data_IF_885056063326
#
_entry.id   IF_885056063326
#
_cell.length_a   1.000
_cell.length_b   1.000
_cell.length_c   1.000
_cell.angle_alpha   90.00
_cell.angle_beta   90.00
_cell.angle_gamma   90.00
#
_symmetry.space_group_name_H-M   'P 1'
#
loop_
_entity.id
_entity.type
_entity.pdbx_description
1 polymer ?
#
# COMPACT_ATOMS: atom_id res chain seq x y z
N UNK A 1 -20.28 -0.83 -63.44
CA UNK A 1 -18.93 -0.78 -63.82
C UNK A 1 -18.85 -1.53 -62.30
N UNK A 2 -17.80 -2.36 -62.27
CA UNK A 2 -16.65 -3.09 -61.19
C UNK A 2 -15.65 -2.03 -60.53
N UNK A 3 -15.53 -1.62 -59.73
CA UNK A 3 -14.70 -1.27 -58.70
C UNK A 3 -13.57 -2.29 -57.85
N UNK A 4 -12.59 -1.95 -57.83
CA UNK A 4 -11.55 -3.24 -57.72
C UNK A 4 -11.33 -3.05 -56.13
N UNK A 5 -11.26 -4.04 -55.46
CA UNK A 5 -10.88 -4.46 -54.05
C UNK A 5 -9.26 -3.77 -53.48
N UNK A 6 -9.28 -2.87 -52.97
CA UNK A 6 -7.35 -2.38 -52.48
C UNK A 6 -7.36 -2.94 -51.24
N UNK A 7 -6.83 -4.16 -51.30
CA UNK A 7 -6.09 -4.78 -49.51
C UNK A 7 -5.02 -4.00 -49.03
N UNK A 8 -5.20 -3.28 -48.37
CA UNK A 8 -3.32 -2.82 -47.88
C UNK A 8 -3.28 -3.71 -46.77
N UNK A 9 -1.99 -4.35 -46.87
CA UNK A 9 -1.14 -4.86 -45.69
C UNK A 9 -1.10 -4.18 -44.82
N UNK A 10 -1.24 -3.74 -43.06
CA UNK A 10 -1.06 -3.04 -42.21
C UNK A 10 0.10 -3.91 -42.05
N UNK A 11 1.56 -2.87 -41.74
CA UNK A 11 2.82 -3.27 -41.34
C UNK A 11 2.30 -3.56 -39.56
N UNK A 12 3.29 -4.32 -38.95
CA UNK A 12 3.39 -5.22 -37.76
C UNK A 12 4.37 -3.48 -36.86
N UNK A 13 4.35 -3.02 -36.18
CA UNK A 13 5.38 -2.31 -35.41
C UNK A 13 5.52 -3.29 -33.97
N UNK A 14 6.63 -3.07 -33.32
CA UNK A 14 6.75 -3.70 -32.23
C UNK A 14 5.77 -3.13 -30.81
N UNK A 15 5.40 -3.22 -30.17
CA UNK A 15 4.77 -2.30 -29.05
C UNK A 15 5.96 -2.25 -27.72
N UNK A 16 6.44 -1.50 -27.83
CA UNK A 16 6.72 -1.09 -26.42
C UNK A 16 5.95 -1.05 -24.97
N UNK A 17 6.26 -2.31 -24.99
CA UNK A 17 5.60 -2.12 -23.37
C UNK A 17 6.35 -1.20 -22.11
N UNK A 18 5.60 -0.07 -22.02
CA UNK A 18 6.01 1.36 -20.94
C UNK A 18 5.42 0.84 -19.49
N UNK A 19 6.52 -0.10 -18.43
CA UNK A 19 5.84 0.07 -17.33
C UNK A 19 6.19 1.44 -16.66
N UNK A 20 4.52 1.82 -16.21
CA UNK A 20 4.13 2.53 -15.59
C UNK A 20 4.44 2.70 -14.11
N UNK A 21 5.44 3.37 -13.69
CA UNK A 21 5.72 3.09 -11.84
C UNK A 21 4.09 3.84 -11.34
N UNK A 22 3.51 3.13 -10.80
CA UNK A 22 2.31 3.77 -10.24
C UNK A 22 2.94 4.39 -9.12
N UNK A 23 2.98 5.71 -9.05
CA UNK A 23 3.40 6.35 -7.35
C UNK A 23 1.89 7.35 -7.22
N UNK A 24 1.78 7.41 -5.96
CA UNK A 24 0.12 7.82 -5.99
C UNK A 24 0.06 9.26 -6.70
N UNK A 25 -1.10 9.39 -7.71
CA UNK A 25 -1.09 10.94 -8.09
C UNK A 25 -1.67 11.85 -6.97
N UNK A 26 -0.92 12.91 -6.98
CA UNK A 26 -1.11 14.17 -5.83
C UNK A 26 -2.62 14.97 -6.52
N UNK A 27 -3.46 14.85 -5.58
CA UNK A 27 -5.04 15.24 -5.61
C UNK A 27 -4.14 17.03 -6.25
N UNK A 28 -4.95 17.51 -7.57
CA UNK A 28 -4.63 18.75 -7.81
C UNK A 28 -6.20 19.15 -7.32
N UNK A 29 -6.41 19.81 -5.93
CA UNK A 29 -7.67 20.47 -6.11
C UNK A 29 -6.97 22.62 -5.57
N UNK A 30 -7.81 23.62 -6.09
CA UNK A 30 -7.53 24.68 -5.66
C UNK A 30 -7.30 25.10 -4.35
N UNK A 31 -6.50 25.66 -3.82
CA UNK A 31 -6.61 26.21 -2.44
C UNK A 31 -7.71 27.33 -2.06
N UNK A 32 -8.00 27.48 -0.55
CA UNK A 32 -8.53 28.91 -0.23
C UNK A 32 -7.51 30.46 -0.74
N UNK A 33 -7.98 31.15 -1.17
CA UNK A 33 -7.25 32.37 -1.94
C UNK A 33 -6.23 33.03 -1.08
N UNK A 34 -6.00 32.48 -0.14
CA UNK A 34 -4.67 32.98 1.20
C UNK A 34 -3.21 31.75 1.21
N UNK A 35 -3.72 30.93 0.41
CA UNK A 35 -2.35 29.86 0.04
C UNK A 35 -2.06 29.48 -1.15
N UNK A 36 -1.12 30.21 -2.06
CA UNK A 36 -1.14 29.98 -3.49
C UNK A 36 -0.54 28.83 -3.87
N UNK A 37 -0.38 27.67 -2.96
CA UNK A 37 0.09 26.41 -3.77
C UNK A 37 -0.54 24.88 -3.50
N UNK A 38 -1.60 24.86 -4.01
CA UNK A 38 -2.24 23.60 -3.78
C UNK A 38 -1.39 22.16 -3.64
N UNK A 39 -0.35 22.26 -4.19
CA UNK A 39 0.59 21.11 -4.21
C UNK A 39 1.63 21.59 -2.77
N UNK A 40 1.54 22.31 -2.38
CA UNK A 40 2.34 22.31 -1.24
C UNK A 40 2.19 21.41 0.05
N UNK A 41 3.35 20.62 0.55
CA UNK A 41 3.06 19.91 1.70
C UNK A 41 2.81 20.16 2.82
N UNK A 42 2.40 21.78 2.76
CA UNK A 42 2.07 22.44 4.30
C UNK A 42 1.10 22.63 4.41
N UNK A 43 0.07 21.97 3.23
CA UNK A 43 -1.79 21.83 2.94
C UNK A 43 -2.18 21.84 4.28
N UNK A 44 -2.64 21.93 5.89
CA UNK A 44 -3.33 21.99 6.92
C UNK A 44 -4.81 21.25 6.58
N UNK A 45 -5.17 22.15 5.45
CA UNK A 45 -6.43 21.88 4.86
C UNK A 45 -6.52 20.84 4.23
N UNK A 46 -6.04 19.88 3.89
CA UNK A 46 -6.32 18.59 3.44
C UNK A 46 -6.49 17.92 4.70
N UNK A 47 -5.72 18.33 5.69
CA UNK A 47 -6.04 17.80 7.27
C UNK A 47 -7.19 17.91 8.31
N UNK A 48 -7.77 18.48 7.60
CA UNK A 48 -9.23 18.88 8.92
C UNK A 48 -9.19 19.78 9.16
N UNK A 49 -10.65 20.56 8.10
CA UNK A 49 -11.89 20.98 9.23
C UNK A 49 -12.89 21.34 7.93
N UNK A 50 -13.89 20.38 7.37
CA UNK A 50 -15.12 20.52 6.90
C UNK A 50 -16.49 20.69 6.77
N UNK A 51 -16.86 22.23 6.65
CA UNK A 51 -17.66 22.74 7.27
C UNK A 51 -19.30 22.02 6.63
N UNK A 52 -18.94 21.04 5.90
CA UNK A 52 -19.79 20.72 5.22
C UNK A 52 -20.46 18.37 6.13
N UNK A 53 -19.53 17.96 6.27
CA UNK A 53 -19.58 16.85 7.25
C UNK A 53 -18.81 16.23 7.82
N UNK A 54 -18.98 15.74 9.40
CA UNK A 54 -20.01 15.94 9.79
C UNK A 54 -20.15 18.02 10.57
N UNK A 55 -21.16 18.61 10.84
CA UNK A 55 -20.95 20.09 11.11
C UNK A 55 -20.26 20.11 12.23
N UNK A 56 -19.29 20.65 12.44
CA UNK A 56 -18.73 21.32 13.21
C UNK A 56 -17.62 20.63 14.58
N UNK A 57 -17.52 18.69 13.88
CA UNK A 57 -16.44 18.52 14.65
C UNK A 57 -14.93 18.48 13.86
N UNK A 58 -14.36 18.98 14.98
CA UNK A 58 -12.78 18.82 14.73
C UNK A 58 -11.98 17.30 14.20
N UNK A 59 -12.28 17.06 12.81
CA UNK A 59 -11.61 15.75 12.73
C UNK A 59 -10.22 15.86 12.24
N UNK A 60 -9.82 15.04 13.25
CA UNK A 60 -8.23 14.42 12.67
C UNK A 60 -7.88 13.48 11.79
N UNK A 61 -8.44 13.80 10.13
CA UNK A 61 -8.18 13.39 9.13
C UNK A 61 -8.47 14.14 7.94
N UNK A 62 -8.38 13.35 6.83
CA UNK A 62 -8.30 13.90 5.13
C UNK A 62 -9.36 14.39 4.54
N UNK A 63 -9.40 15.52 4.00
CA UNK A 63 -10.37 15.60 2.70
C UNK A 63 -9.46 15.55 1.75
N UNK A 64 -10.55 15.02 0.27
CA UNK A 64 -9.87 14.63 -0.99
C UNK A 64 -9.21 13.01 -0.80
N UNK A 65 -9.43 12.09 0.01
CA UNK A 65 -8.93 10.70 0.33
C UNK A 65 -7.53 10.57 -0.10
N UNK A 66 -6.83 11.83 0.44
CA UNK A 66 -5.19 11.84 0.98
C UNK A 66 -4.86 10.81 1.96
N UNK A 67 -3.80 10.20 2.14
CA UNK A 67 -3.72 9.46 3.38
C UNK A 67 -2.84 10.28 4.21
N UNK A 68 -3.01 10.00 5.51
CA UNK A 68 -2.58 10.66 6.81
C UNK A 68 -1.15 10.22 6.66
N UNK A 69 0.08 10.85 7.20
CA UNK A 69 1.65 10.94 7.37
C UNK A 69 1.33 11.27 9.34
N UNK A 70 2.43 10.92 9.89
CA UNK A 70 2.95 11.72 11.17
C UNK A 70 4.71 11.36 10.30
N UNK A 71 5.64 12.09 10.90
CA UNK A 71 6.57 12.44 11.07
C UNK A 71 7.30 12.57 12.46
N UNK A 72 8.56 12.45 12.30
CA UNK A 72 9.16 13.24 12.99
C UNK A 72 11.00 13.32 12.78
N UNK A 73 11.31 14.65 12.75
CA UNK A 73 12.52 15.34 12.57
C UNK A 73 12.32 14.77 10.55
N UNK A 74 11.39 15.40 9.89
CA UNK A 74 11.40 14.53 8.83
C UNK A 74 11.41 13.40 8.35
N UNK A 75 11.36 12.08 8.76
CA UNK A 75 11.38 11.32 8.54
C UNK A 75 10.17 10.54 9.29
N UNK A 76 9.99 9.84 8.18
CA UNK A 76 8.02 9.32 8.51
C UNK A 76 8.17 7.82 9.44
N UNK A 77 7.07 8.25 10.26
CA UNK A 77 6.57 7.04 11.24
C UNK A 77 5.30 6.57 11.08
N UNK A 78 4.20 6.62 10.83
CA UNK A 78 2.92 6.12 10.33
C UNK A 78 2.52 6.41 9.11
N UNK A 79 1.74 5.82 8.26
CA UNK A 79 0.72 6.07 7.29
C UNK A 79 -0.56 5.41 7.76
N UNK A 80 -1.67 6.40 7.75
CA UNK A 80 -3.26 5.82 7.23
C UNK A 80 -3.35 5.89 5.79
N UNK A 81 -3.45 4.90 5.35
CA UNK A 81 -3.81 4.63 3.96
C UNK A 81 -4.92 5.01 3.51
N UNK A 82 -4.98 6.32 2.36
CA UNK A 82 -6.23 6.97 2.27
C UNK A 82 -7.44 5.41 1.13
N UNK A 83 -8.11 6.39 0.95
CA UNK A 83 -9.48 5.76 -0.20
C UNK A 83 -8.73 5.23 -1.50
N UNK A 84 -8.00 3.68 -1.56
CA UNK A 84 -7.84 3.09 -2.71
C UNK A 84 -8.68 2.20 -3.63
N UNK A 85 -10.11 2.70 -3.35
CA UNK A 85 -10.84 2.28 -4.56
C UNK A 85 -10.28 2.51 -5.81
N UNK A 86 -10.15 1.74 -6.73
CA UNK A 86 -9.80 2.06 -7.81
C UNK A 86 -8.72 2.04 -8.78
N UNK A 87 -7.59 2.23 -7.10
CA UNK A 87 -6.15 2.45 -7.53
C UNK A 87 -5.36 1.89 -6.24
N UNK A 88 -6.06 0.61 -6.22
CA UNK A 88 -5.19 -0.08 -5.18
C UNK A 88 -3.30 -0.80 -5.67
N UNK A 89 -2.40 -0.41 -5.09
CA UNK A 89 -1.23 -0.95 -5.23
C UNK A 89 -1.51 -2.40 -5.51
N UNK A 90 -0.59 -2.78 -5.95
CA UNK A 90 -0.26 -4.83 -6.59
C UNK A 90 0.54 -4.82 -5.18
N UNK A 91 0.20 -6.31 -3.71
CA UNK A 91 0.54 -6.44 -3.39
C UNK A 91 1.16 -7.90 -3.14
N UNK A 92 2.27 -8.59 -3.77
CA UNK A 92 2.53 -10.07 -4.37
C UNK A 92 1.45 -10.39 -5.59
N UNK A 93 1.73 -9.53 -6.38
CA UNK A 93 1.24 -9.25 -7.84
C UNK A 93 -0.92 -9.08 -7.44
N UNK A 94 -1.43 -9.23 -6.18
CA UNK A 94 -2.59 -8.87 -5.92
C UNK A 94 -3.04 -7.47 -5.68
N UNK A 95 -4.17 -6.78 -6.28
CA UNK A 95 -4.55 -6.05 -6.64
C UNK A 95 -6.00 -5.74 -6.23
N UNK A 96 -6.71 -4.11 -7.26
CA UNK A 96 -8.01 -4.12 -7.28
C UNK A 96 -8.66 -5.49 -8.22
N UNK A 97 -8.35 -5.60 -9.00
CA UNK A 97 -8.46 -6.93 -9.82
C UNK A 97 -8.97 -8.14 -9.01
N UNK A 98 -8.02 -8.61 -8.16
CA UNK A 98 -8.20 -9.49 -6.86
C UNK A 98 -9.25 -9.36 -5.89
N UNK A 99 -9.34 -7.95 -5.79
CA UNK A 99 -10.60 -7.50 -4.79
C UNK A 99 -9.98 -6.66 -3.43
N UNK A 100 -8.44 -6.53 -3.71
CA UNK A 100 -8.13 -6.21 -2.54
C UNK A 100 -8.22 -5.09 -2.50
N UNK A 101 -8.40 -4.28 -1.35
CA UNK A 101 -8.71 -3.12 -0.85
C UNK A 101 -7.91 -2.68 0.38
N UNK A 102 -7.25 -1.61 0.29
CA UNK A 102 -6.17 -1.53 1.76
C UNK A 102 -6.63 -0.19 2.59
N UNK A 103 -7.67 0.61 2.05
CA UNK A 103 -8.15 1.85 2.28
C UNK A 103 -8.29 1.80 3.51
N UNK A 104 -7.71 2.88 4.41
CA UNK A 104 -7.31 3.07 5.99
C UNK A 104 -6.54 2.05 7.03
N UNK A 105 -6.06 0.99 6.46
CA UNK A 105 -5.56 0.29 6.83
C UNK A 105 -4.03 1.29 7.28
N UNK A 106 -3.23 0.84 8.75
CA UNK A 106 -2.71 1.45 9.34
C UNK A 106 -0.97 1.01 9.20
N UNK A 107 -0.02 1.38 9.01
CA UNK A 107 1.51 1.62 8.57
C UNK A 107 2.23 2.05 9.88
N UNK A 108 2.89 1.62 10.17
CA UNK A 108 3.68 1.90 11.68
C UNK A 108 5.34 1.42 11.32
N UNK A 109 5.90 2.04 11.18
CA UNK A 109 7.91 1.51 11.18
C UNK A 109 8.72 2.37 10.32
N UNK A 110 9.98 2.22 9.97
CA UNK A 110 10.84 2.49 8.90
C UNK A 110 10.42 2.71 7.63
N UNK A 111 11.03 3.73 6.93
CA UNK A 111 10.57 3.73 5.13
C UNK A 111 11.40 2.72 4.91
N UNK A 112 11.35 1.05 4.89
CA UNK A 112 12.64 0.33 4.29
C UNK A 112 12.01 0.28 3.05
N UNK A 113 12.82 -0.39 2.00
CA UNK A 113 12.60 -0.35 0.46
C UNK A 113 11.92 -2.19 0.19
N UNK A 114 11.04 -1.92 -1.04
CA UNK A 114 10.33 -3.50 -1.38
C UNK A 114 10.67 -3.34 -3.00
N UNK A 115 11.79 -3.65 -3.16
CA UNK A 115 11.73 -3.71 -5.03
C UNK A 115 10.38 -3.66 -5.91
N UNK A 116 10.27 -2.92 -6.51
CA UNK A 116 11.20 -1.30 -6.90
C UNK A 116 10.78 -0.03 -5.80
N UNK A 117 9.91 -0.43 -4.88
CA UNK A 117 9.27 1.11 -4.26
C UNK A 117 9.67 0.99 -2.75
N UNK A 118 9.06 1.99 -2.32
CA UNK A 118 9.02 2.14 -0.55
C UNK A 118 7.52 1.85 -0.42
N UNK A 119 7.42 2.09 1.14
CA UNK A 119 6.10 2.28 1.70
C UNK A 119 5.38 3.11 1.73
N UNK A 120 6.01 4.37 2.04
CA UNK A 120 5.54 5.82 2.18
C UNK A 120 5.12 6.89 1.24
N UNK A 121 5.68 5.94 0.12
CA UNK A 121 5.21 7.33 -1.26
C UNK A 121 4.76 5.90 -1.92
N UNK A 122 5.41 4.87 -2.63
CA UNK A 122 4.29 3.88 -3.89
C UNK A 122 3.27 2.84 -3.11
N UNK A 123 3.37 2.81 -1.63
CA UNK A 123 2.45 1.40 -1.11
C UNK A 123 2.02 2.24 0.22
N UNK A 124 1.79 1.14 0.63
CA UNK A 124 1.65 1.68 2.60
C UNK A 124 0.40 0.01 3.16
N UNK A 125 0.10 0.19 4.08
CA UNK A 125 -0.03 -0.97 4.64
C UNK A 125 -0.99 -2.21 4.18
N UNK A 126 -0.33 -3.42 4.31
CA UNK A 126 -1.25 -4.78 3.64
C UNK A 126 -2.08 -5.32 4.32
N UNK A 127 -2.41 -5.40 5.64
CA UNK A 127 -3.34 -5.77 6.76
C UNK A 127 -4.10 -4.83 7.35
N UNK A 128 -5.30 -4.60 8.08
CA UNK A 128 -5.42 -3.33 9.48
C UNK A 128 -4.48 -2.64 9.84
N UNK A 129 -3.54 -3.45 10.38
CA UNK A 129 -2.12 -2.79 10.82
C UNK A 129 -1.28 -3.69 10.06
N UNK A 130 0.10 -2.71 9.47
CA UNK A 130 1.22 -2.99 9.17
C UNK A 130 2.48 -2.74 10.37
N UNK A 131 2.92 -3.70 10.68
CA UNK A 131 4.48 -2.90 11.71
C UNK A 131 5.07 -3.55 10.18
N UNK A 132 5.96 -2.24 10.21
CA UNK A 132 6.86 -2.50 9.46
C UNK A 132 8.38 -2.30 10.11
N UNK A 133 9.60 -3.16 10.30
CA UNK A 133 10.53 -3.54 10.87
C UNK A 133 11.53 -1.86 10.83
N UNK A 134 12.95 -2.24 11.69
CA UNK A 134 13.77 -1.56 11.71
C UNK A 134 15.36 -2.23 11.45
N UNK A 135 15.19 -2.97 10.53
CA UNK A 135 16.59 -3.29 10.15
C UNK A 135 16.81 -2.71 9.59
N UNK A 136 18.79 -2.78 9.48
CA UNK A 136 19.65 -0.85 8.86
C UNK A 136 19.20 -1.10 7.51
N UNK A 137 18.72 0.00 6.95
CA UNK A 137 18.72 0.22 5.34
C UNK A 137 20.19 -0.15 5.05
N UNK A 138 20.16 -0.56 3.57
CA UNK A 138 19.06 -1.04 2.67
C UNK A 138 18.33 -2.79 2.92
N UNK A 139 17.95 -2.57 4.18
CA UNK A 139 16.87 -3.89 4.65
C UNK A 139 16.10 -3.91 3.47
N UNK A 140 15.93 -4.62 3.09
CA UNK A 140 14.76 -5.23 1.83
C UNK A 140 13.49 -6.10 2.76
N UNK A 141 12.28 -5.52 2.67
CA UNK A 141 11.39 -6.33 3.13
C UNK A 141 10.83 -6.53 1.59
N UNK A 142 9.44 -7.74 2.28
CA UNK A 142 8.73 -8.72 1.15
C UNK A 142 7.12 -8.83 1.26
N UNK A 143 6.82 -9.15 0.01
CA UNK A 143 5.45 -9.52 -0.31
C UNK A 143 4.77 -10.91 -0.24
N UNK A 144 5.91 -11.63 -0.39
CA UNK A 144 5.64 -13.11 -0.96
C UNK A 144 5.04 -13.96 0.10
N UNK A 145 4.06 -14.50 -0.31
CA UNK A 145 2.72 -15.20 0.55
C UNK A 145 1.72 -13.99 1.39
N UNK A 146 1.90 -13.19 0.89
CA UNK A 146 0.59 -12.26 0.94
C UNK A 146 -0.72 -12.73 0.21
N UNK A 147 -1.99 -13.09 0.83
CA UNK A 147 -2.99 -13.86 0.14
C UNK A 147 -4.20 -12.41 0.71
N UNK A 148 -5.35 -12.74 -0.23
CA UNK A 148 -6.24 -11.05 -0.43
C UNK A 148 -7.30 -11.24 0.65
N UNK A 149 -7.46 -12.55 1.43
CA UNK A 149 -7.94 -13.04 2.33
C UNK A 149 -7.65 -12.25 4.21
N UNK A 150 -5.62 -11.97 4.05
CA UNK A 150 -4.75 -11.20 5.26
C UNK A 150 -5.59 -9.87 5.43
N UNK A 151 -6.74 -9.57 5.69
CA UNK A 151 -7.35 -8.49 5.95
C UNK A 151 -7.31 -7.90 7.36
N UNK A 152 -7.82 -8.68 8.08
CA UNK A 152 -8.33 -8.53 9.66
C UNK A 152 -6.91 -8.57 9.78
N UNK A 153 -6.14 -8.37 10.67
CA UNK A 153 -4.72 -9.42 11.04
C UNK A 153 -4.29 -7.58 11.60
N UNK A 154 -2.73 -8.44 11.77
CA UNK A 154 -0.99 -7.72 12.12
C UNK A 154 -0.41 -8.22 10.96
N UNK A 155 0.27 -7.53 10.00
CA UNK A 155 1.08 -7.75 8.96
C UNK A 155 2.46 -7.28 9.65
N UNK A 156 3.47 -7.75 9.77
CA UNK A 156 4.90 -7.72 9.94
C UNK A 156 6.08 -7.74 8.80
N UNK A 157 6.65 -6.95 8.34
CA UNK A 157 7.41 -7.36 7.42
C UNK A 157 8.90 -6.29 8.74
N UNK A 158 9.72 -7.31 8.36
CA UNK A 158 11.07 -6.73 8.69
C UNK A 158 12.33 -8.06 8.20
N UNK A 159 13.63 -7.83 8.06
CA UNK A 159 14.88 -8.63 7.67
C UNK A 159 14.79 -9.40 6.58
N UNK A 160 13.80 -9.02 4.92
CA UNK A 160 13.39 -9.84 3.77
C UNK A 160 11.97 -10.64 4.33
N UNK A 161 11.68 -10.91 5.70
CA UNK A 161 10.67 -11.79 5.81
C UNK A 161 9.20 -11.04 5.93
N UNK A 162 7.98 -11.74 6.10
CA UNK A 162 6.53 -11.24 6.57
C UNK A 162 6.10 -12.33 7.27
N UNK A 163 5.46 -11.83 8.28
CA UNK A 163 4.89 -12.87 9.05
C UNK A 163 3.29 -12.16 9.21
N UNK A 164 2.47 -12.99 9.29
CA UNK A 164 0.71 -12.49 9.40
C UNK A 164 0.57 -13.13 11.03
N UNK A 165 -0.87 -12.14 11.62
CA UNK A 165 -1.20 -13.14 12.42
C UNK A 165 -2.82 -12.02 12.56
N UNK A 166 -3.42 -13.23 12.51
CA UNK A 166 -5.17 -12.50 12.30
C UNK A 166 -6.01 -13.15 11.64
N UNK A 167 -7.32 -12.80 11.38
CA UNK A 167 -8.56 -13.65 10.74
C UNK A 167 -8.71 -13.48 9.34
N UNK A 168 -8.98 -15.46 9.16
CA UNK A 168 -9.24 -15.67 7.68
C UNK A 168 -11.08 -16.04 7.88
N UNK A 169 -11.95 -15.15 6.81
CA UNK A 169 -13.40 -15.14 7.25
C UNK A 169 -13.25 -16.54 5.69
N UNK A 170 -14.24 -17.71 6.28
CA UNK A 170 -14.03 -18.93 5.00
C UNK A 170 -15.93 -18.57 4.69
N UNK A 171 -16.56 -18.48 5.66
CA UNK A 171 -18.55 -18.00 5.73
C UNK A 171 -18.75 -17.18 6.49
N UNK A 172 -19.80 -17.25 6.58
CA UNK A 172 -20.69 -16.02 7.94
C UNK A 172 -20.56 -17.10 9.36
N UNK A 173 -19.57 -15.95 10.20
CA UNK A 173 -19.54 -16.97 11.24
C UNK A 173 -18.50 -17.85 11.38
N UNK A 174 -18.22 -18.39 10.56
CA UNK A 174 -17.07 -19.51 10.04
C UNK A 174 -15.44 -18.55 9.66
N UNK A 175 -14.14 -18.80 10.94
CA UNK A 175 -13.12 -17.85 10.51
C UNK A 175 -11.76 -18.99 11.09
N UNK A 176 -10.94 -18.63 10.56
CA UNK A 176 -9.82 -19.47 11.53
C UNK A 176 -9.09 -18.09 12.07
N UNK A 177 -8.25 -18.38 13.32
CA UNK A 177 -7.82 -17.92 13.46
C UNK A 177 -5.67 -18.18 13.05
N UNK A 178 -5.38 -17.41 12.38
CA UNK A 178 -4.16 -17.90 11.27
C UNK A 178 -2.79 -17.28 11.70
N UNK A 179 -2.01 -17.83 12.38
CA UNK A 179 -0.26 -17.56 12.20
C UNK A 179 0.28 -17.32 11.18
N UNK A 180 0.87 -17.20 10.29
CA UNK A 180 1.64 -16.91 8.81
C UNK A 180 2.81 -16.45 9.05
N UNK A 181 4.57 -16.96 8.56
CA UNK A 181 5.69 -16.21 8.43
C UNK A 181 5.76 -17.20 7.02
N UNK A 182 5.76 -16.19 6.15
CA UNK A 182 6.65 -16.24 4.80
C UNK A 182 8.28 -16.27 4.41
N UNK A 183 9.04 -17.03 4.19
CA UNK A 183 10.32 -16.60 4.11
C UNK A 183 10.69 -15.91 2.99
N UNK A 184 11.52 -15.70 2.55
CA UNK A 184 12.19 -14.72 1.29
C UNK A 184 12.77 -15.95 0.54
N UNK A 185 11.74 -15.92 -0.95
CA UNK A 185 12.20 -16.90 -2.05
C UNK A 185 13.13 -17.02 -2.54
N UNK A 186 14.54 -16.37 -2.50
CA UNK A 186 15.71 -16.35 -3.42
C UNK A 186 16.86 -17.55 -2.59
N UNK A 187 17.15 -17.89 -3.96
CA UNK A 187 17.87 -19.25 -4.10
C UNK A 187 19.58 -19.67 -3.61
N UNK A 188 19.57 -19.28 -2.63
CA UNK A 188 20.60 -19.31 -1.62
C UNK A 188 20.58 -20.04 -0.56
N UNK A 189 21.91 -20.78 -0.23
CA UNK A 189 21.86 -20.98 1.13
C UNK A 189 21.48 -20.28 1.99
N UNK A 190 20.00 -20.35 2.56
CA UNK A 190 19.52 -18.86 3.41
C UNK A 190 20.00 -19.49 5.03
N UNK A 191 20.33 -18.21 5.60
CA UNK A 191 20.46 -18.50 7.30
C UNK A 191 19.21 -19.58 7.44
N UNK A 192 19.24 -20.20 8.85
CA UNK A 192 17.91 -20.65 9.32
C UNK A 192 17.01 -19.71 9.68
N UNK A 193 15.71 -19.96 8.99
CA UNK A 193 14.54 -18.66 10.02
C UNK A 193 14.04 -19.80 11.37
N UNK A 194 13.53 -19.28 12.13
CA UNK A 194 12.73 -20.01 13.59
C UNK A 194 11.36 -19.52 14.02
N UNK A 195 10.14 -20.02 14.04
CA UNK A 195 8.93 -19.26 14.55
C UNK A 195 9.28 -19.99 15.99
N UNK A 196 8.96 -19.76 16.88
CA UNK A 196 10.09 -19.55 18.24
C UNK A 196 8.35 -19.52 19.05
N UNK A 197 8.32 -20.25 20.23
CA UNK A 197 7.06 -19.58 21.37
C UNK A 197 7.56 -20.21 22.41
N UNK A 198 7.98 -19.11 23.52
CA UNK A 198 8.97 -18.99 24.59
C UNK A 198 7.56 -18.91 25.36
N UNK A 199 7.64 -20.03 26.40
CA UNK A 199 6.96 -19.23 27.75
C UNK A 199 7.57 -18.90 28.77
N UNK A 200 7.58 -17.51 28.70
CA UNK A 200 8.51 -16.56 30.31
C UNK A 200 7.67 -16.76 30.96
N UNK A 201 8.44 -16.65 32.82
CA UNK A 201 7.91 -16.80 33.76
C UNK A 201 7.83 -15.24 34.48
#
# INVERSE_FOLDING_TARGET
MKKPLCITILGLLPLFTSFTSQAQTPVIGTPPANNPNAQAGAAWYRGGNNNTVPLGNNIFGTLWNSPIYTFTANTPRSKLNGNLVGAQYLINGFGTIQGVNTSGYMLLGNDLGITPNNFYNQKGAFSMLHLNGNTNNPGFIQEQGYRTWMRTGITFTDNQDRAYIGYRANALDVSDFIVNWSDNSVGGVGAPDNMIFNFLS
#
